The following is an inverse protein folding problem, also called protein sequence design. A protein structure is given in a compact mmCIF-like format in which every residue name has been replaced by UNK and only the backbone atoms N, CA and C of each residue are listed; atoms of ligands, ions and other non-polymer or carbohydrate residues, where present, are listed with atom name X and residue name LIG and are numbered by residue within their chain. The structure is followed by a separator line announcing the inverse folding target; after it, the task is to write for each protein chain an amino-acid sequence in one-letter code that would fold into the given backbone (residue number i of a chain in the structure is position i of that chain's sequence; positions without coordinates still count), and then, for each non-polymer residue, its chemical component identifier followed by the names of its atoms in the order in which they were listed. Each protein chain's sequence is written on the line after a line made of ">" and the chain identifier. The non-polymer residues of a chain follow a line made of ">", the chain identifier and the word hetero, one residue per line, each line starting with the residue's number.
data_IF_720180341696
#
_entry.id   IF_720180341696
#
_cell.length_a   1.000
_cell.length_b   1.000
_cell.length_c   1.000
_cell.angle_alpha   90.00
_cell.angle_beta   90.00
_cell.angle_gamma   90.00
#
_symmetry.space_group_name_H-M   'P 1'
#
loop_
_entity.id
_entity.type
_entity.pdbx_description
1 polymer ?
#
# COMPACT_ATOMS: atom_id res chain seq x y z
N UNK A 1 15.32 7.90 12.58
CA UNK A 1 14.76 6.71 12.23
C UNK A 1 14.54 6.20 13.46
N UNK A 2 14.86 5.73 14.35
CA UNK A 2 14.52 5.35 15.55
C UNK A 2 13.06 5.59 16.29
N UNK A 3 13.40 7.01 16.76
CA UNK A 3 12.25 8.07 17.33
C UNK A 3 11.31 8.04 16.10
N UNK A 4 11.46 8.22 14.75
CA UNK A 4 10.14 8.52 14.07
C UNK A 4 9.29 7.03 14.03
N UNK A 5 9.86 5.76 14.09
CA UNK A 5 9.43 4.28 13.98
C UNK A 5 9.01 3.73 15.30
N UNK A 6 9.06 3.92 16.65
CA UNK A 6 8.73 4.14 17.26
C UNK A 6 7.27 4.87 18.03
N UNK A 7 7.52 6.16 17.60
CA UNK A 7 6.18 6.77 17.57
C UNK A 7 4.85 6.44 16.31
N UNK A 8 5.25 6.07 15.07
CA UNK A 8 4.38 5.24 14.04
C UNK A 8 3.92 3.81 14.73
N UNK A 9 4.42 3.47 15.90
CA UNK A 9 4.26 2.49 16.46
C UNK A 9 3.17 2.26 17.96
N UNK A 10 3.75 3.74 18.26
CA UNK A 10 2.81 3.99 19.76
C UNK A 10 1.12 4.12 19.73
N UNK A 11 0.61 3.63 20.69
CA UNK A 11 -0.92 3.40 20.67
C UNK A 11 -1.67 4.70 20.81
N UNK A 12 -0.87 5.65 21.02
CA UNK A 12 -1.50 7.39 21.14
C UNK A 12 -1.79 7.98 19.78
N UNK A 13 -2.84 8.11 19.15
CA UNK A 13 -2.60 8.88 17.59
C UNK A 13 -1.89 9.94 17.71
N UNK A 14 -1.66 11.25 18.44
CA UNK A 14 -1.12 12.06 18.74
C UNK A 14 0.82 11.62 18.14
N UNK A 15 0.70 10.43 18.83
CA UNK A 15 2.86 9.88 18.37
C UNK A 15 2.47 9.26 17.06
N UNK A 16 1.52 8.75 16.58
CA UNK A 16 1.95 8.55 15.39
C UNK A 16 1.49 9.81 14.72
N UNK A 17 1.06 10.65 14.49
CA UNK A 17 0.84 11.69 13.30
C UNK A 17 2.49 12.71 13.65
N UNK A 18 2.82 12.67 14.69
CA UNK A 18 4.29 13.05 15.39
C UNK A 18 5.15 12.38 14.18
N UNK A 19 4.94 10.83 14.34
CA UNK A 19 5.93 9.86 13.69
C UNK A 19 5.70 10.18 12.14
N UNK A 20 4.83 10.50 11.60
CA UNK A 20 4.12 10.78 10.50
C UNK A 20 5.00 11.68 9.69
N UNK A 21 4.89 12.78 10.24
CA UNK A 21 5.48 13.86 10.14
C UNK A 21 6.92 14.61 10.57
N UNK A 22 7.38 13.14 11.16
CA UNK A 22 8.95 13.44 11.05
C UNK A 22 9.54 12.37 10.32
N UNK A 23 8.80 11.82 9.68
CA UNK A 23 9.16 10.49 7.99
C UNK A 23 8.75 11.00 7.41
N UNK A 24 7.86 11.97 7.02
CA UNK A 24 7.51 13.18 5.82
C UNK A 24 9.16 13.92 5.72
N UNK A 25 9.45 14.80 6.91
CA UNK A 25 10.89 15.72 6.65
C UNK A 25 11.69 15.07 6.41
N UNK A 26 11.87 14.02 7.23
CA UNK A 26 13.52 13.05 6.65
C UNK A 26 13.24 12.09 4.99
N UNK A 27 12.05 12.36 4.28
CA UNK A 27 11.92 11.41 3.42
C UNK A 27 12.89 12.23 1.83
N UNK A 28 12.74 13.71 1.89
CA UNK A 28 13.66 14.62 1.01
C UNK A 28 15.50 14.26 1.41
N UNK A 29 16.01 13.49 2.54
CA UNK A 29 16.94 13.33 3.02
C UNK A 29 17.42 11.97 2.96
N UNK A 30 17.01 11.29 2.07
CA UNK A 30 17.28 10.00 1.76
C UNK A 30 18.49 10.05 0.64
N UNK A 31 19.49 8.98 1.13
CA UNK A 31 20.79 9.22 0.37
C UNK A 31 21.13 7.62 -0.36
N UNK A 32 19.82 7.09 -0.63
CA UNK A 32 19.41 5.71 -1.06
C UNK A 32 18.36 4.94 -1.37
N UNK A 33 18.18 4.26 -2.43
CA UNK A 33 17.28 3.98 -2.32
C UNK A 33 16.37 3.24 -1.44
N UNK A 34 17.48 1.89 -1.09
CA UNK A 34 17.13 1.29 0.08
C UNK A 34 16.47 2.22 1.70
N UNK A 35 17.21 3.12 1.84
CA UNK A 35 16.64 3.95 2.94
C UNK A 35 15.38 4.72 2.75
N UNK A 36 15.32 5.04 1.29
CA UNK A 36 13.83 6.10 0.71
C UNK A 36 12.52 4.36 1.03
N UNK A 37 13.10 3.40 0.33
CA UNK A 37 11.56 2.42 0.26
C UNK A 37 11.14 2.22 2.11
N UNK A 38 12.26 2.00 3.05
CA UNK A 38 12.25 1.56 4.05
C UNK A 38 11.58 3.11 5.08
N UNK A 39 11.52 4.36 4.59
CA UNK A 39 10.95 5.32 4.48
C UNK A 39 9.51 5.72 4.57
N UNK A 40 9.46 4.75 3.02
CA UNK A 40 8.08 4.87 2.62
C UNK A 40 7.44 3.66 3.40
N UNK A 41 8.03 2.72 3.45
CA UNK A 41 7.45 1.49 4.19
C UNK A 41 6.59 1.98 5.48
N UNK A 42 7.97 2.53 6.21
CA UNK A 42 7.18 3.03 7.36
C UNK A 42 6.13 4.58 7.89
N UNK A 43 5.83 4.95 6.51
CA UNK A 43 5.56 6.11 6.37
C UNK A 43 3.92 5.57 6.20
N UNK A 44 3.61 4.34 5.30
CA UNK A 44 2.74 3.85 5.13
C UNK A 44 2.25 3.03 6.22
N UNK A 45 2.81 2.06 7.54
CA UNK A 45 2.11 1.99 8.51
C UNK A 45 1.96 2.86 9.48
N UNK A 46 2.48 4.15 9.09
CA UNK A 46 1.63 5.63 9.79
C UNK A 46 0.67 6.04 9.38
N UNK A 47 0.03 5.99 8.20
CA UNK A 47 -1.18 6.25 7.42
C UNK A 47 -2.16 5.05 7.56
N UNK A 48 -1.67 3.96 7.64
CA UNK A 48 -2.22 2.55 8.19
C UNK A 48 -2.93 3.01 9.44
N UNK A 49 -2.64 3.18 10.15
CA UNK A 49 -2.53 3.01 11.88
C UNK A 49 -3.64 4.65 12.61
N UNK A 50 -3.36 5.13 11.12
CA UNK A 50 -3.76 6.63 11.41
C UNK A 50 -5.55 6.48 10.73
N UNK A 51 -5.63 5.27 9.59
CA UNK A 51 -6.56 5.09 9.20
C UNK A 51 -6.78 5.86 7.69
N UNK A 52 -5.80 6.43 7.19
CA UNK A 52 -5.98 7.02 5.70
C UNK A 52 -5.27 5.65 4.37
N UNK A 53 -6.12 4.70 4.67
CA UNK A 53 -5.65 3.25 3.57
C UNK A 53 -5.32 3.71 2.60
N UNK A 54 -6.26 4.99 1.77
CA UNK A 54 -6.18 5.93 0.75
C UNK A 54 -4.24 5.85 0.68
N UNK A 55 -3.80 6.65 1.20
CA UNK A 55 -2.43 7.30 1.54
C UNK A 55 -1.34 6.33 1.54
N UNK A 56 -1.93 5.57 2.43
CA UNK A 56 -1.22 4.32 2.95
C UNK A 56 -1.07 3.27 1.47
N UNK A 57 -1.59 2.73 0.66
CA UNK A 57 -1.68 2.45 -0.29
C UNK A 57 -0.78 2.99 -1.57
N UNK A 58 -0.98 4.42 -1.78
CA UNK A 58 0.06 4.62 -2.63
C UNK A 58 1.32 4.52 -2.46
N UNK A 59 1.82 5.08 -1.08
CA UNK A 59 2.85 4.75 -0.15
C UNK A 59 3.38 3.43 -0.94
N UNK A 60 2.64 2.19 -0.71
CA UNK A 60 3.04 0.74 -0.80
C UNK A 60 3.42 0.50 -2.34
N UNK A 61 2.73 1.29 -3.14
CA UNK A 61 2.81 1.12 -4.34
C UNK A 61 4.31 1.82 -4.95
N UNK A 62 4.58 2.69 -4.30
CA UNK A 62 6.16 3.21 -4.26
C UNK A 62 7.14 2.45 -4.04
N UNK A 63 6.81 2.20 -2.82
CA UNK A 63 7.75 1.37 -2.04
C UNK A 63 8.13 -0.13 -3.05
N UNK A 64 7.13 -0.42 -3.51
CA UNK A 64 7.17 -1.72 -4.41
C UNK A 64 7.88 -1.54 -5.98
N UNK A 65 7.82 -0.49 -6.21
CA UNK A 65 8.41 -0.02 -7.66
C UNK A 65 9.78 0.03 -7.15
N UNK A 66 10.25 0.61 -6.05
CA UNK A 66 11.67 0.35 -5.66
C UNK A 66 11.58 -1.12 -5.07
N UNK A 67 11.26 -1.64 -4.26
CA UNK A 67 11.13 -3.20 -4.37
C UNK A 67 10.16 -4.46 -4.41
N UNK A 68 9.93 -4.61 -5.65
CA UNK A 68 8.81 -5.62 -5.92
C UNK A 68 8.78 -6.81 -4.67
N UNK A 69 9.80 -7.40 -4.76
CA UNK A 69 9.60 -8.74 -4.06
C UNK A 69 9.51 -8.55 -2.70
N UNK A 70 9.66 -7.36 -1.76
CA UNK A 70 9.08 -6.95 -0.40
C UNK A 70 7.81 -7.52 0.05
N UNK A 71 8.49 -9.09 0.86
CA UNK A 71 6.95 -9.99 1.02
C UNK A 71 6.48 -8.88 2.47
N UNK A 72 6.77 -8.00 2.85
CA UNK A 72 6.01 -6.92 4.08
C UNK A 72 4.97 -6.14 3.62
N UNK A 73 5.90 -5.43 2.85
CA UNK A 73 5.12 -4.21 1.93
C UNK A 73 3.99 -4.82 1.31
N UNK A 74 3.72 -6.43 0.22
CA UNK A 74 3.01 -6.65 -0.24
C UNK A 74 2.55 -7.07 0.64
N UNK A 75 2.27 -7.69 1.85
CA UNK A 75 0.87 -8.32 2.90
C UNK A 75 0.48 -6.95 3.51
N UNK A 76 1.48 -5.91 3.65
CA UNK A 76 0.33 -4.91 4.35
C UNK A 76 -0.35 -4.25 2.85
N UNK A 77 0.00 -4.21 1.93
CA UNK A 77 -0.99 -3.31 0.60
C UNK A 77 -1.80 -4.51 0.42
N UNK A 78 -1.90 -5.67 0.72
CA UNK A 78 -3.27 -6.74 0.57
C UNK A 78 -4.28 -6.23 1.91
N UNK A 79 -3.69 -6.11 2.95
CA UNK A 79 -4.56 -5.63 4.43
C UNK A 79 -4.98 -4.07 4.08
N UNK A 80 -4.48 -3.32 3.43
CA UNK A 80 -4.65 -2.01 3.25
C UNK A 80 -5.77 -1.98 2.43
N UNK A 81 -5.96 -3.05 0.96
CA UNK A 81 -6.87 -3.02 0.09
C UNK A 81 -8.12 -3.48 0.62
N UNK A 82 -7.88 -4.78 1.47
CA UNK A 82 -9.25 -5.44 2.45
C UNK A 82 -9.88 -4.41 3.01
N UNK A 83 -9.16 -3.66 3.65
CA UNK A 83 -9.38 -2.49 4.37
C UNK A 83 -10.40 -2.03 3.46
N UNK A 84 -10.07 -1.12 2.51
CA UNK A 84 -10.76 -0.04 1.58
C UNK A 84 -11.95 -0.73 1.24
N UNK A 85 -11.72 -2.24 0.43
CA UNK A 85 -12.63 -2.51 -0.32
C UNK A 85 -13.87 -3.38 1.34
N UNK A 86 -13.55 -3.87 2.26
CA UNK A 86 -14.77 -3.60 3.32
C UNK A 86 -14.85 -2.53 3.60
N UNK A 87 -14.08 -1.24 3.98
CA UNK A 87 -15.15 0.02 4.48
C UNK A 87 -15.92 -0.15 2.97
N UNK A 88 -15.30 0.38 1.89
CA UNK A 88 -16.22 0.77 0.81
C UNK A 88 -17.44 -0.06 -0.22
N UNK A 89 -17.30 -1.50 0.94
CA UNK A 89 -18.74 -2.56 0.44
C UNK A 89 -20.24 -2.06 1.31
N UNK A 90 -19.80 -1.21 2.62
CA UNK A 90 -20.88 -0.63 3.07
C UNK A 90 -21.43 0.33 2.48
N UNK A 91 -21.29 0.61 1.29
CA UNK A 91 -21.81 1.83 0.60
C UNK A 91 -22.01 1.18 -0.74
N UNK A 92 -21.57 0.29 -1.42
CA UNK A 92 -21.71 -0.61 -2.53
C UNK A 92 -21.83 -2.11 -2.59
N UNK A 93 -22.52 -2.62 -2.24
CA UNK A 93 -23.34 -4.15 -2.41
C UNK A 93 -22.60 -4.51 -3.52
N UNK A 94 -21.48 -5.53 -3.70
CA UNK A 94 -20.95 -6.43 -4.81
C UNK A 94 -20.79 -6.21 -6.12
N UNK A 95 -19.71 -5.10 -6.78
CA UNK A 95 -19.33 -5.98 -7.63
C UNK A 95 -17.74 -6.71 -7.63
N UNK A 96 -18.39 -8.08 -7.51
CA UNK A 96 -16.79 -8.84 -7.98
C UNK A 96 -16.52 -8.82 -9.70
N UNK A 97 -15.85 -7.94 -9.86
CA UNK A 97 -15.09 -7.80 -11.45
C UNK A 97 -13.92 -6.86 -11.17
N UNK A 98 -12.82 -7.44 -11.42
CA UNK A 98 -10.96 -6.83 -11.85
C UNK A 98 -10.51 -6.46 -10.55
N UNK A 99 -9.90 -7.76 -9.59
CA UNK A 99 -8.78 -8.01 -9.27
C UNK A 99 -7.64 -9.05 -9.61
N UNK A 100 -8.31 -9.39 -11.12
CA UNK A 100 -7.26 -10.51 -12.08
C UNK A 100 -6.08 -10.06 -12.81
N UNK A 101 -5.25 -9.57 -11.98
CA UNK A 101 -4.23 -9.33 -12.72
C UNK A 101 -2.66 -9.59 -11.79
N UNK A 102 -2.54 -10.70 -11.37
CA UNK A 102 -1.60 -11.41 -11.21
C UNK A 102 -1.40 -12.78 -12.20
N UNK A 103 -1.62 -12.48 -13.49
CA UNK A 103 -1.72 -13.86 -14.15
C UNK A 103 -1.20 -13.20 -15.58
N UNK A 104 -0.08 -12.72 -15.60
CA UNK A 104 0.35 -12.38 -17.15
C UNK A 104 2.30 -12.92 -17.33
N UNK A 105 1.73 -14.53 -17.04
CA UNK A 105 3.40 -15.17 -17.66
C UNK A 105 2.54 -16.34 -18.45
N UNK A 106 2.57 -16.12 -19.58
CA UNK A 106 2.58 -17.38 -21.00
C UNK A 106 1.47 -18.21 -21.31
N UNK A 107 0.81 -17.79 -22.33
CA UNK A 107 0.38 -19.17 -23.06
C UNK A 107 -1.18 -19.08 -23.29
N UNK A 108 -1.51 -18.69 -24.48
CA UNK A 108 -2.38 -19.73 -25.55
C UNK A 108 -3.87 -19.37 -26.02
N UNK A 109 -4.73 -19.16 -26.96
CA UNK A 109 -5.27 -19.38 -27.51
C UNK A 109 -6.34 -18.06 -27.53
N UNK A 110 -6.42 -17.55 -28.43
CA UNK A 110 -7.89 -16.63 -28.61
C UNK A 110 -9.09 -17.36 -28.98
N UNK A 111 -9.86 -17.79 -28.12
CA UNK A 111 -11.29 -18.83 -28.37
C UNK A 111 -12.18 -17.81 -28.70
N UNK A 112 -12.56 -17.52 -30.09
CA UNK A 112 -13.46 -16.73 -30.81
C UNK A 112 -15.04 -17.06 -30.14
N UNK A 113 -15.69 -15.41 -29.98
CA UNK A 113 -16.97 -15.88 -30.02
C UNK A 113 -18.10 -14.93 -30.69
N UNK A 114 -17.67 -14.83 -32.45
CA UNK A 114 -18.74 -14.97 -32.88
C UNK A 114 -20.07 -13.54 -32.83
N UNK A 115 -19.94 -12.40 -33.79
CA UNK A 115 -20.85 -11.91 -33.73
C UNK A 115 -21.87 -13.13 -34.90
N UNK A 116 -23.14 -13.05 -34.24
CA UNK A 116 -24.56 -12.41 -35.17
C UNK A 116 -25.55 -13.05 -34.11
N UNK A 117 -26.68 -12.03 -34.08
CA UNK A 117 -28.13 -11.75 -34.70
C UNK A 117 -28.53 -10.29 -34.54
#
# INVERSE_FOLDING_TARGET
>A
MRLSWALVHSRQPDDVNRGIGMLEASLDSSSSPLQTREKLYLLAVGYYRNGDYARSRQLLERCLEIAPDWRQALTLQKVVEDKIARDGLIGMGITATAFGVVGLLIGGIVAAASRKK
#
